data_IF_534719022018
#
_entry.id   IF_534719022018
#
_cell.length_a   1.000
_cell.length_b   1.000
_cell.length_c   1.000
_cell.angle_alpha   90.00
_cell.angle_beta   90.00
_cell.angle_gamma   90.00
#
_symmetry.space_group_name_H-M   'P 1'
#
loop_
_entity.id
_entity.type
_entity.pdbx_description
1 polymer ?
#
# COMPACT_ATOMS: atom_id res chain seq x y z
N UNK A 1 0.76 22.50 14.82
CA UNK A 1 -0.60 21.99 14.56
C UNK A 1 0.13 20.61 13.01
N UNK A 2 -0.12 19.21 13.66
CA UNK A 2 0.03 18.61 12.53
C UNK A 2 -0.73 18.31 11.37
N UNK A 3 -0.40 17.75 9.90
CA UNK A 3 -1.24 17.63 8.69
C UNK A 3 -1.02 16.06 8.73
N UNK A 4 -2.25 15.36 8.40
CA UNK A 4 -2.14 14.25 7.21
C UNK A 4 -2.09 14.75 5.80
N UNK A 5 -0.91 13.60 5.60
CA UNK A 5 -0.93 14.12 3.85
C UNK A 5 -1.33 12.55 3.26
N UNK A 6 -1.93 12.50 2.48
CA UNK A 6 -3.20 11.28 1.99
C UNK A 6 -1.57 11.45 0.99
N UNK A 7 -1.10 10.08 0.59
CA UNK A 7 -0.20 9.37 -0.42
C UNK A 7 -0.92 9.01 -1.10
N UNK A 8 -0.18 8.04 -2.59
CA UNK A 8 -0.49 6.90 -2.94
C UNK A 8 0.53 5.67 -2.74
N UNK A 9 0.12 4.32 -2.42
CA UNK A 9 0.87 3.64 -1.94
C UNK A 9 2.35 3.20 -3.12
N UNK A 10 1.98 4.17 -4.08
CA UNK A 10 3.13 4.06 -5.33
C UNK A 10 4.07 4.91 -5.43
N UNK A 11 3.76 6.00 -4.44
CA UNK A 11 4.99 6.98 -4.17
C UNK A 11 5.43 6.65 -2.78
N UNK A 12 5.45 5.90 -1.99
CA UNK A 12 5.67 5.54 -0.55
C UNK A 12 7.26 5.12 -0.85
N UNK A 13 8.18 6.16 0.22
CA UNK A 13 9.29 5.32 0.52
C UNK A 13 9.74 4.22 0.55
N UNK A 14 11.06 3.52 0.34
CA UNK A 14 11.28 2.52 0.88
C UNK A 14 11.46 2.29 3.11
N UNK A 15 10.96 1.45 2.79
CA UNK A 15 10.60 1.21 4.30
C UNK A 15 10.29 2.47 5.27
N UNK A 16 8.94 2.49 4.86
CA UNK A 16 8.34 4.14 5.65
C UNK A 16 7.32 3.39 5.56
N UNK A 17 6.84 3.01 6.90
CA UNK A 17 5.20 2.72 7.24
C UNK A 17 4.05 3.53 6.89
N UNK A 18 3.22 3.23 6.67
CA UNK A 18 1.68 4.09 6.37
C UNK A 18 0.97 3.00 6.34
N UNK A 19 -0.60 4.13 7.11
CA UNK A 19 -2.04 3.32 7.19
C UNK A 19 -2.92 3.52 5.93
N UNK A 20 -3.14 2.33 5.62
CA UNK A 20 -4.25 2.20 4.21
C UNK A 20 -5.23 3.48 4.74
N UNK A 21 -5.93 4.06 4.20
CA UNK A 21 -7.31 4.92 4.11
C UNK A 21 -8.36 4.57 2.97
N UNK A 22 -7.62 4.01 1.91
CA UNK A 22 -8.78 4.23 0.58
C UNK A 22 -8.32 3.28 -0.30
N UNK A 23 -8.89 2.14 -0.72
CA UNK A 23 -8.57 1.44 -1.98
C UNK A 23 -9.80 1.55 -2.95
N UNK A 24 -9.50 2.54 -4.09
CA UNK A 24 -10.01 2.46 -5.04
C UNK A 24 -9.57 1.87 -5.93
N UNK A 25 -10.30 0.56 -6.11
CA UNK A 25 -9.77 -0.50 -7.27
C UNK A 25 -11.30 -1.14 -6.86
N UNK A 26 -11.00 -2.24 -8.02
CA UNK A 26 -12.51 -3.76 -8.03
C UNK A 26 -12.61 -4.83 -6.92
N UNK A 27 -13.76 -4.45 -6.79
CA UNK A 27 -14.10 -5.94 -5.83
C UNK A 27 -13.35 -6.52 -5.81
N UNK A 28 -13.30 -7.36 -6.75
CA UNK A 28 -11.89 -9.07 -7.07
C UNK A 28 -10.81 -8.57 -6.77
N UNK A 29 -10.43 -7.30 -6.22
CA UNK A 29 -8.45 -6.98 -5.98
C UNK A 29 -8.78 -6.38 -4.65
N UNK A 30 -9.91 -5.85 -3.77
CA UNK A 30 -10.15 -5.23 -2.63
C UNK A 30 -10.40 -7.07 -1.80
N UNK A 31 -11.08 -7.63 -2.45
CA UNK A 31 -11.08 -9.06 -1.75
C UNK A 31 -10.24 -9.61 -1.99
N UNK A 32 -8.90 -10.06 -2.71
CA UNK A 32 -7.62 -10.73 -2.87
C UNK A 32 -6.70 -9.90 -2.38
N UNK A 33 -6.64 -8.54 -1.96
CA UNK A 33 -5.87 -7.99 -1.24
C UNK A 33 -5.96 -8.14 0.40
N UNK A 34 -7.44 -8.67 0.65
CA UNK A 34 -7.87 -8.25 2.14
C UNK A 34 -7.42 -9.42 2.68
N UNK A 35 -7.39 -10.47 1.81
CA UNK A 35 -7.21 -12.20 2.50
C UNK A 35 -5.95 -12.33 2.56
N UNK A 36 -5.02 -11.04 1.76
CA UNK A 36 -3.39 -11.00 2.28
C UNK A 36 -3.21 -9.48 3.59
N UNK A 37 -4.20 -9.64 4.09
CA UNK A 37 -4.26 -8.69 5.48
C UNK A 37 -3.77 -7.28 5.06
N UNK A 38 -4.24 -6.52 3.57
CA UNK A 38 -3.97 -5.47 2.95
C UNK A 38 -5.68 -5.12 2.81
N UNK A 39 -5.83 -3.88 3.79
CA UNK A 39 -6.85 -3.64 3.71
C UNK A 39 -6.76 -1.99 4.62
N UNK A 40 -8.05 -1.59 4.58
CA UNK A 40 -8.24 -0.15 5.21
C UNK A 40 -7.75 -0.06 6.97
N UNK A 41 -7.19 0.68 7.48
CA UNK A 41 -6.68 0.67 8.65
C UNK A 41 -5.50 0.02 9.28
N UNK A 42 -5.01 -1.07 8.17
CA UNK A 42 -4.03 -1.91 8.79
C UNK A 42 -2.43 -0.94 7.96
N UNK A 43 -1.63 -1.19 8.46
CA UNK A 43 0.19 -0.80 8.18
C UNK A 43 -0.04 -1.43 7.25
N UNK A 44 0.75 -0.57 6.23
CA UNK A 44 1.88 -1.06 5.01
C UNK A 44 2.97 -0.33 5.12
N UNK A 45 4.43 -1.39 4.60
CA UNK A 45 5.61 -0.94 4.13
C UNK A 45 6.10 -1.33 3.06
N UNK A 46 6.71 -0.34 2.35
CA UNK A 46 7.39 -0.93 0.88
C UNK A 46 8.68 -1.33 1.43
N UNK A 47 8.96 -2.46 1.05
CA UNK A 47 10.12 -3.46 1.33
C UNK A 47 11.10 -2.91 -0.12
N UNK A 48 10.81 -2.40 -1.46
CA UNK A 48 11.72 -3.21 -2.25
C UNK A 48 10.51 -2.07 -3.29
N UNK A 49 11.39 -1.56 -4.53
CA UNK A 49 10.44 -1.03 -5.22
C UNK A 49 11.86 -0.91 -6.39
N UNK A 50 11.45 -1.23 -7.64
CA UNK A 50 11.89 -0.96 -8.84
C UNK A 50 11.55 0.29 -10.04
N UNK A 51 12.21 0.77 -10.58
CA UNK A 51 11.92 1.51 -11.49
C UNK A 51 10.74 0.80 -12.77
N UNK A 52 9.43 1.77 -12.75
CA UNK A 52 8.46 0.69 -13.85
C UNK A 52 8.63 -0.73 -13.23
N UNK A 53 8.60 -0.87 -11.91
CA UNK A 53 8.02 -2.81 -11.79
C UNK A 53 7.49 -2.99 -10.74
N UNK A 54 6.94 -4.19 -10.22
CA UNK A 54 6.69 -4.40 -9.25
C UNK A 54 6.79 -3.66 -7.84
N UNK A 55 6.46 -3.31 -6.91
CA UNK A 55 6.42 -3.01 -5.63
C UNK A 55 6.90 -4.23 -4.53
N UNK A 56 7.38 -4.93 -4.03
CA UNK A 56 6.95 -5.40 -2.81
C UNK A 56 6.86 -4.99 -1.66
N UNK A 57 5.61 -5.41 -1.02
CA UNK A 57 4.78 -4.56 0.23
C UNK A 57 5.14 -5.57 1.53
N UNK A 58 5.00 -5.36 2.96
CA UNK A 58 4.66 -5.90 3.43
C UNK A 58 3.54 -5.49 4.54
N UNK A 59 2.81 -6.39 4.81
CA UNK A 59 1.66 -6.23 5.76
C UNK A 59 1.32 -7.11 6.85
N UNK A 60 1.57 -7.05 8.12
CA UNK A 60 1.53 -7.84 8.91
C UNK A 60 3.06 -8.74 9.40
N UNK A 61 2.81 -10.18 8.95
CA UNK A 61 3.76 -10.73 8.80
C UNK A 61 4.56 -11.27 7.60
N UNK A 62 3.07 -10.85 6.32
CA UNK A 62 3.24 -11.03 4.91
C UNK A 62 4.00 -10.17 4.30
N UNK A 63 4.32 -10.70 3.25
CA UNK A 63 5.20 -9.93 2.21
C UNK A 63 4.95 -10.82 0.26
N UNK A 64 4.54 -9.63 -0.01
CA UNK A 64 3.88 -9.92 -1.47
C UNK A 64 4.41 -8.82 -2.13
N UNK A 65 3.79 -9.57 -3.51
CA UNK A 65 4.33 -8.04 -4.86
C UNK A 65 2.86 -7.50 -5.27
N UNK A 66 3.02 -6.27 -5.48
CA UNK A 66 1.90 -5.66 -6.29
C UNK A 66 2.23 -4.83 -7.19
N UNK A 67 1.16 -4.35 -8.49
CA UNK A 67 2.10 -4.11 -9.52
C UNK A 67 1.87 -2.32 -9.21
N UNK A 68 2.47 -1.43 -9.85
CA UNK A 68 2.83 -0.15 -9.75
C UNK A 68 0.85 0.31 -10.07
N UNK A 69 0.52 -0.01 -11.19
CA UNK A 69 -0.60 0.33 -11.26
C UNK A 69 -1.86 0.26 -10.13
N UNK A 70 -1.73 -0.88 -9.53
CA UNK A 70 -2.70 -1.21 -8.68
C UNK A 70 -2.06 -0.40 -7.49
N UNK A 71 -0.88 -0.09 -6.52
CA UNK A 71 -0.57 0.67 -6.26
C UNK A 71 -1.16 2.01 -5.73
N UNK A 72 -1.08 2.10 -7.28
CA UNK A 72 -1.19 4.05 -7.50
C UNK A 72 -2.95 3.80 -7.26
N UNK A 73 -3.54 2.77 -6.70
CA UNK A 73 -5.51 3.31 -6.70
C UNK A 73 -5.25 2.88 -5.02
N UNK A 74 -4.06 2.99 -4.06
CA UNK A 74 -4.44 2.71 -2.88
C UNK A 74 -3.81 3.84 -1.83
N UNK A 75 -4.63 4.30 -1.31
CA UNK A 75 -3.78 6.00 -0.66
C UNK A 75 -3.90 5.87 1.09
N UNK A 76 -2.42 6.08 1.35
CA UNK A 76 -2.30 5.84 2.64
C UNK A 76 -1.61 7.02 3.08
N UNK A 77 -1.72 7.28 4.67
CA UNK A 77 -1.13 8.20 5.33
C UNK A 77 0.30 7.67 6.41
N UNK A 78 1.16 8.35 5.53
CA UNK A 78 2.71 7.63 6.48
C UNK A 78 2.40 8.30 7.66
N UNK A 79 3.38 7.18 8.27
CA UNK A 79 3.46 7.74 10.01
C UNK A 79 4.75 8.27 10.48
#
# INVERSE_FOLDING_TARGET
>A
MQKYQIRLLSELSQNSPATVVEINHQPSFILKAAALGLKINKVVSVLHKSNNGPICIKVNTSSFMIRAADAAKIKVIPQ
#
